data_IF_542682244020
#
_entry.id   IF_542682244020
#
_cell.length_a   1.000
_cell.length_b   1.000
_cell.length_c   1.000
_cell.angle_alpha   90.00
_cell.angle_beta   90.00
_cell.angle_gamma   90.00
#
_symmetry.space_group_name_H-M   'P 1'
#
loop_
_entity.id
_entity.type
_entity.pdbx_description
1 polymer ?
#
# COMPACT_ATOMS: atom_id res chain seq x y z
N UNK A 1 4.74 11.95 -13.58
CA UNK A 1 4.78 11.37 -12.72
C UNK A 1 4.31 10.03 -13.16
N UNK A 2 5.01 8.68 -12.92
CA UNK A 2 4.32 7.61 -12.94
C UNK A 2 3.42 6.74 -12.36
N UNK A 3 2.20 6.37 -12.14
CA UNK A 3 1.66 5.70 -11.28
C UNK A 3 1.36 4.48 -11.44
N UNK A 4 1.94 3.82 -10.95
CA UNK A 4 1.56 2.12 -11.00
C UNK A 4 0.61 1.78 -10.07
N UNK A 5 -0.79 1.02 -10.59
CA UNK A 5 -1.31 -0.31 -8.85
C UNK A 5 -0.42 -1.35 -8.88
N UNK A 6 -0.11 -1.80 -7.78
CA UNK A 6 0.05 -3.00 -7.28
C UNK A 6 -0.79 -3.54 -6.68
N UNK A 7 -1.56 -4.62 -7.60
CA UNK A 7 -2.81 -5.92 -6.95
C UNK A 7 -2.20 -7.26 -7.03
N UNK A 8 -3.37 -7.89 -6.42
CA UNK A 8 -2.67 -9.16 -6.38
C UNK A 8 -3.63 -9.80 -4.95
N UNK A 9 -3.75 -11.23 -5.38
CA UNK A 9 -4.65 -12.06 -3.71
C UNK A 9 -3.72 -12.02 -2.40
N UNK A 10 -4.48 -12.88 -1.39
CA UNK A 10 -3.43 -12.75 -0.18
C UNK A 10 -2.67 -13.71 -0.84
N UNK A 11 -1.45 -13.42 0.15
CA UNK A 11 -0.52 -14.17 0.01
C UNK A 11 0.39 -13.95 -1.44
N UNK A 12 -0.39 -13.51 -2.44
CA UNK A 12 0.41 -13.59 -3.94
C UNK A 12 1.76 -12.77 -3.66
N UNK A 13 2.46 -12.41 -2.64
CA UNK A 13 4.25 -11.63 -2.31
C UNK A 13 3.85 -9.87 -2.69
N UNK A 14 2.47 -9.56 -2.77
CA UNK A 14 2.65 -8.01 -2.93
C UNK A 14 3.90 -7.23 -2.12
N UNK A 15 4.04 -7.76 -0.90
CA UNK A 15 4.47 -6.97 0.15
C UNK A 15 5.84 -7.20 -0.64
N UNK A 16 6.26 -7.91 -1.01
CA UNK A 16 7.65 -8.20 -1.38
C UNK A 16 7.96 -7.39 -2.86
N UNK A 17 7.10 -7.55 -3.93
CA UNK A 17 7.30 -6.12 -5.03
C UNK A 17 7.25 -5.43 -4.78
N UNK A 18 6.33 -4.60 -3.58
CA UNK A 18 6.24 -2.75 -3.12
C UNK A 18 7.51 -3.16 -2.49
N UNK A 19 8.37 -3.77 -1.57
CA UNK A 19 9.51 -3.55 -1.31
C UNK A 19 10.77 -3.50 -2.12
N UNK A 20 10.84 -4.29 -3.51
CA UNK A 20 11.74 -4.22 -4.22
C UNK A 20 11.70 -2.86 -4.81
N UNK A 21 10.22 -2.23 -5.67
CA UNK A 21 9.88 -1.22 -5.60
C UNK A 21 10.91 -0.27 -5.11
N UNK A 22 10.51 0.00 -3.52
CA UNK A 22 11.19 1.14 -2.70
C UNK A 22 12.39 1.22 -2.59
N UNK A 23 13.10 0.14 -2.88
CA UNK A 23 14.71 -0.67 -3.02
C UNK A 23 15.53 0.18 -3.97
N UNK A 24 14.73 -0.04 -5.53
CA UNK A 24 14.32 0.81 -6.93
C UNK A 24 14.50 2.82 -6.62
N UNK A 25 14.10 3.29 -5.67
CA UNK A 25 13.52 4.48 -5.59
C UNK A 25 12.41 5.03 -5.81
N UNK A 26 11.74 4.02 -5.71
CA UNK A 26 9.81 4.42 -5.87
C UNK A 26 9.55 4.78 -4.68
N UNK A 27 8.75 6.02 -4.90
CA UNK A 27 7.50 6.59 -3.77
C UNK A 27 6.19 5.07 -3.64
N UNK A 28 6.72 4.14 -2.96
CA UNK A 28 5.43 3.53 -2.70
C UNK A 28 4.43 3.39 -1.34
N UNK A 29 3.53 3.79 -2.06
CA UNK A 29 2.33 4.39 -1.09
C UNK A 29 1.29 2.65 -0.84
N UNK A 30 1.08 2.42 0.78
CA UNK A 30 0.77 1.15 1.16
C UNK A 30 -0.83 1.62 1.70
N UNK A 31 -2.00 0.98 0.79
CA UNK A 31 -3.09 1.33 0.76
C UNK A 31 -4.00 0.56 2.10
N UNK A 32 -3.19 -0.71 2.37
CA UNK A 32 -3.55 -1.47 3.47
C UNK A 32 -3.31 -1.06 4.84
N UNK A 33 -2.25 -0.46 4.74
CA UNK A 33 -1.36 0.82 5.83
C UNK A 33 -2.23 2.04 6.14
N UNK A 34 -2.49 2.06 5.11
CA UNK A 34 -2.98 3.68 5.28
C UNK A 34 -4.59 3.71 5.42
N UNK A 35 -5.31 2.48 5.74
CA UNK A 35 -6.51 2.29 5.76
C UNK A 35 -6.83 1.69 6.91
N UNK A 36 -6.20 0.94 7.64
CA UNK A 36 -6.00 0.84 9.20
C UNK A 36 -5.85 1.73 9.75
N UNK A 37 -4.63 2.56 9.59
CA UNK A 37 -4.64 4.07 10.38
C UNK A 37 -5.68 5.19 10.14
N UNK A 38 -6.50 5.09 8.88
CA UNK A 38 -7.35 6.00 9.00
C UNK A 38 -8.63 5.36 9.64
N UNK A 39 -8.74 4.13 10.01
CA UNK A 39 -9.89 3.55 10.62
C UNK A 39 -9.69 3.68 12.54
N UNK A 40 -8.27 4.41 12.63
CA UNK A 40 -8.23 4.58 14.03
C UNK A 40 -9.18 5.81 14.06
N UNK A 41 -9.01 7.00 13.26
CA UNK A 41 -9.92 8.49 12.95
C UNK A 41 -11.52 7.75 13.17
N UNK A 42 -12.02 8.10 14.46
CA UNK A 42 -13.36 7.78 14.41
C UNK A 42 -14.53 9.06 13.42
N UNK A 43 -13.81 10.13 13.26
CA UNK A 43 -14.58 10.86 11.95
C UNK A 43 -14.22 10.12 10.69
N UNK A 44 -13.58 8.88 10.06
CA UNK A 44 -13.38 8.00 8.99
C UNK A 44 -14.29 7.21 9.30
N UNK A 45 -14.91 6.45 10.27
CA UNK A 45 -16.19 5.33 10.64
C UNK A 45 -17.21 5.86 10.22
N UNK A 46 -17.76 6.71 9.56
CA UNK A 46 -19.52 7.17 9.11
C UNK A 46 -19.37 6.94 7.98
#
# INVERSE_FOLDING_TARGET
>A
MTVVGLIGKIGAGKTTVSNLFRNHGAVVIDADALTHDALKNESVQE
#
